data_IF_856841729821
#
_entry.id   IF_856841729821
#
_cell.length_a   1.000
_cell.length_b   1.000
_cell.length_c   1.000
_cell.angle_alpha   90.00
_cell.angle_beta   90.00
_cell.angle_gamma   90.00
#
_symmetry.space_group_name_H-M   'P 1'
#
loop_
_entity.id
_entity.type
_entity.pdbx_description
1 polymer ?
#
# COMPACT_ATOMS: atom_id res chain seq x y z
N UNK A 1 -41.11 -0.49 41.09
CA UNK A 1 -41.03 -1.13 40.48
C UNK A 1 -41.25 -0.48 38.40
N UNK A 2 -40.24 -0.34 37.56
CA UNK A 2 -40.20 0.05 36.68
C UNK A 2 -40.83 -0.29 35.67
N UNK A 3 -42.19 0.26 35.11
CA UNK A 3 -42.96 0.23 34.47
C UNK A 3 -42.06 -0.13 32.72
N UNK A 4 -42.28 -1.20 32.46
CA UNK A 4 -41.84 -1.25 31.18
C UNK A 4 -42.69 -0.78 29.98
N UNK A 5 -43.85 -1.05 30.09
CA UNK A 5 -45.17 -1.00 28.89
C UNK A 5 -45.31 0.59 28.03
N UNK A 6 -44.38 1.65 28.45
CA UNK A 6 -44.42 2.52 28.28
C UNK A 6 -43.84 3.01 26.67
N UNK A 7 -44.44 3.18 25.77
CA UNK A 7 -43.61 2.86 23.96
C UNK A 7 -42.25 4.11 23.86
N UNK A 8 -42.39 5.14 24.98
CA UNK A 8 -41.42 5.84 24.66
C UNK A 8 -40.09 5.35 25.15
N UNK A 9 -40.39 4.52 26.64
CA UNK A 9 -39.16 3.45 26.98
C UNK A 9 -38.65 2.22 25.96
N UNK A 10 -39.49 2.13 25.49
CA UNK A 10 -39.21 1.17 24.64
C UNK A 10 -38.43 1.38 23.35
N UNK A 11 -38.79 3.02 22.94
CA UNK A 11 -38.06 3.34 21.77
C UNK A 11 -36.76 3.69 22.15
N UNK A 12 -36.37 4.00 23.49
CA UNK A 12 -35.09 4.45 24.19
C UNK A 12 -34.25 3.53 24.22
N UNK A 13 -34.66 2.13 24.46
CA UNK A 13 -33.84 0.51 24.90
C UNK A 13 -33.71 0.54 23.00
N UNK A 14 -34.68 0.69 22.13
CA UNK A 14 -34.51 0.40 20.90
C UNK A 14 -33.44 0.92 20.43
N UNK A 15 -33.61 2.15 20.57
CA UNK A 15 -32.21 2.72 19.86
C UNK A 15 -31.08 2.88 20.80
N UNK A 16 -31.06 2.44 21.78
CA UNK A 16 -29.82 2.42 22.00
C UNK A 16 -29.16 0.98 21.71
N UNK A 17 -30.14 -0.04 21.60
CA UNK A 17 -29.14 -1.78 21.61
C UNK A 17 -29.05 -0.98 20.00
N UNK A 18 -29.31 -0.61 19.13
CA UNK A 18 -28.82 -0.18 17.75
C UNK A 18 -27.97 0.53 17.70
N UNK A 19 -27.68 1.76 18.04
CA UNK A 19 -26.20 1.97 19.06
C UNK A 19 -25.07 1.30 19.23
N UNK A 20 -25.30 0.42 20.42
CA UNK A 20 -24.17 -0.52 20.41
C UNK A 20 -23.95 -1.73 19.65
N UNK A 21 -24.94 -2.25 18.60
CA UNK A 21 -24.98 -3.01 17.36
C UNK A 21 -23.95 -2.56 16.27
N UNK A 22 -24.14 -0.92 16.30
CA UNK A 22 -23.56 -0.25 15.16
C UNK A 22 -22.14 -0.23 15.23
N UNK A 23 -21.94 0.22 16.84
CA UNK A 23 -20.37 0.18 17.28
C UNK A 23 -19.93 -0.86 17.28
N UNK A 24 -20.28 -2.15 17.59
CA UNK A 24 -19.80 -3.64 17.87
C UNK A 24 -19.47 -4.05 16.54
N UNK A 25 -20.68 -3.84 15.39
CA UNK A 25 -20.10 -3.79 13.78
C UNK A 25 -19.37 -3.01 12.99
N UNK A 26 -19.22 -2.08 13.45
CA UNK A 26 -17.69 -1.03 13.45
C UNK A 26 -16.16 -1.66 14.03
N UNK A 27 -16.53 -2.04 15.10
CA UNK A 27 -15.21 -2.20 16.22
C UNK A 27 -14.61 -3.83 15.53
N UNK A 28 -16.15 -4.51 14.98
CA UNK A 28 -15.78 -5.94 14.90
C UNK A 28 -15.14 -5.83 13.17
N UNK A 29 -15.63 -5.05 12.27
CA UNK A 29 -14.80 -4.81 11.20
C UNK A 29 -13.42 -4.16 10.64
N UNK A 30 -13.24 -2.76 11.87
CA UNK A 30 -12.14 -1.93 11.61
C UNK A 30 -10.85 -2.63 12.55
N UNK A 31 -11.32 -3.75 13.50
CA UNK A 31 -10.09 -3.78 14.44
C UNK A 31 -10.10 -5.64 15.03
N UNK A 32 -11.57 -6.35 14.70
CA UNK A 32 -11.14 -7.95 15.19
C UNK A 32 -11.57 -8.51 13.88
N UNK A 33 -11.53 -8.02 12.45
CA UNK A 33 -11.56 -9.11 11.59
C UNK A 33 -9.78 -8.96 10.80
N UNK A 34 -9.42 -8.00 10.82
CA UNK A 34 -7.73 -7.79 10.32
C UNK A 34 -6.71 -8.94 11.69
N UNK A 35 -7.56 -8.52 13.19
CA UNK A 35 -6.58 -9.51 14.09
C UNK A 35 -7.17 -11.03 13.77
N UNK A 36 -7.77 -11.39 13.65
CA UNK A 36 -8.70 -12.58 13.15
C UNK A 36 -7.58 -13.25 11.80
N UNK A 37 -7.75 -12.30 10.77
CA UNK A 37 -6.83 -12.88 9.80
C UNK A 37 -5.27 -13.15 10.04
N UNK A 38 -4.60 -11.87 10.96
CA UNK A 38 -3.78 -12.32 11.24
C UNK A 38 -3.60 -13.46 12.44
N UNK A 39 -4.45 -13.98 13.11
CA UNK A 39 -4.58 -15.09 14.12
C UNK A 39 -4.51 -16.40 13.46
N UNK A 40 -5.53 -15.87 11.89
CA UNK A 40 -5.75 -17.10 11.14
C UNK A 40 -3.80 -17.62 10.51
N UNK A 41 -3.26 -16.46 10.07
CA UNK A 41 -1.84 -17.02 10.21
C UNK A 41 -1.05 -17.31 10.97
N UNK A 42 -1.18 -17.21 12.22
CA UNK A 42 -0.39 -17.91 13.23
C UNK A 42 -0.94 -19.30 13.76
N UNK A 43 -2.25 -19.75 13.26
CA UNK A 43 -3.02 -20.90 13.50
C UNK A 43 -2.34 -21.55 11.97
N UNK A 44 -2.33 -21.10 11.40
CA UNK A 44 -1.46 -21.88 10.20
C UNK A 44 -0.15 -22.40 10.46
N UNK A 45 0.73 -21.47 11.22
CA UNK A 45 1.96 -21.24 11.57
C UNK A 45 1.96 -22.34 12.54
N UNK A 46 1.67 -22.19 13.62
CA UNK A 46 1.07 -23.21 14.56
C UNK A 46 1.29 -24.58 14.66
N UNK A 47 0.19 -24.79 13.62
CA UNK A 47 -0.40 -26.26 12.88
C UNK A 47 0.81 -26.92 12.13
N UNK A 48 1.86 -25.90 11.25
CA UNK A 48 2.63 -26.59 11.00
C UNK A 48 4.10 -27.05 11.92
N UNK A 49 4.01 -26.23 12.98
CA UNK A 49 4.85 -25.67 13.84
C UNK A 49 4.95 -27.70 14.75
N UNK A 50 3.45 -27.58 14.81
CA UNK A 50 3.16 -28.84 15.70
C UNK A 50 2.98 -30.29 14.75
N UNK A 51 2.93 -30.09 13.21
CA UNK A 51 3.10 -30.74 12.86
C UNK A 51 4.83 -31.71 12.63
N UNK A 52 5.23 -30.52 12.61
CA UNK A 52 7.12 -30.54 12.61
C UNK A 52 7.17 -31.20 13.91
N UNK A 53 6.77 -30.57 14.93
CA UNK A 53 7.05 -31.15 16.51
C UNK A 53 6.23 -32.67 16.40
N UNK A 54 5.69 -33.27 15.67
CA UNK A 54 5.13 -34.54 15.75
C UNK A 54 5.87 -35.90 15.03
N UNK A 55 6.30 -34.90 13.72
CA UNK A 55 7.30 -35.98 13.27
C UNK A 55 8.55 -35.74 13.69
N UNK A 56 9.08 -34.94 14.40
CA UNK A 56 10.38 -34.52 15.16
C UNK A 56 10.49 -36.20 16.42
N UNK A 57 9.23 -36.02 17.22
CA UNK A 57 9.12 -37.07 17.98
C UNK A 57 9.03 -38.46 17.73
N UNK A 58 8.51 -38.56 16.77
CA UNK A 58 8.54 -39.70 15.82
C UNK A 58 9.58 -40.16 14.92
N UNK A 59 10.91 -39.51 14.81
CA UNK A 59 11.81 -39.95 13.66
C UNK A 59 12.98 -40.00 13.94
N UNK A 60 13.38 -39.94 15.65
CA UNK A 60 14.50 -39.56 15.75
C UNK A 60 15.47 -38.67 16.12
N UNK A 61 15.41 -37.75 15.18
CA UNK A 61 15.99 -36.43 15.71
C UNK A 61 17.17 -35.81 14.75
N UNK A 62 17.41 -36.89 14.61
CA UNK A 62 19.31 -35.55 14.05
C UNK A 62 18.76 -34.84 12.51
N UNK A 63 18.28 -35.82 11.82
CA UNK A 63 17.79 -35.18 10.05
C UNK A 63 16.93 -33.99 10.03
N UNK A 64 15.88 -34.09 11.04
CA UNK A 64 14.94 -32.92 11.34
C UNK A 64 15.82 -32.19 12.19
N UNK A 65 16.15 -32.38 12.62
CA UNK A 65 17.00 -30.56 13.40
C UNK A 65 18.09 -30.31 11.98
N UNK A 66 18.81 -30.92 11.40
CA UNK A 66 19.29 -30.30 10.27
C UNK A 66 18.17 -29.75 9.07
N UNK A 67 17.32 -30.33 9.09
CA UNK A 67 16.05 -29.69 8.10
C UNK A 67 16.08 -28.65 8.35
N UNK A 68 15.76 -28.15 9.83
CA UNK A 68 15.24 -26.82 10.64
C UNK A 68 16.42 -26.16 10.56
N UNK A 69 17.62 -26.68 10.22
CA UNK A 69 18.95 -25.80 10.72
C UNK A 69 18.79 -25.37 9.06
N UNK A 70 18.97 -25.96 8.45
CA UNK A 70 18.93 -25.54 6.82
C UNK A 70 17.69 -24.80 5.89
N UNK A 71 16.72 -24.96 6.37
CA UNK A 71 15.62 -23.91 6.33
C UNK A 71 15.75 -22.69 6.92
N UNK A 72 16.25 -22.34 8.59
CA UNK A 72 16.26 -21.41 8.68
C UNK A 72 17.42 -20.76 8.62
N UNK A 73 18.49 -21.14 7.95
CA UNK A 73 19.96 -20.31 6.95
C UNK A 73 19.39 -19.90 6.06
N UNK A 74 18.22 -20.39 5.45
CA UNK A 74 17.73 -20.10 3.64
C UNK A 74 16.70 -19.31 4.26
N UNK A 75 15.89 -19.11 4.87
CA UNK A 75 15.04 -18.36 5.52
C UNK A 75 15.83 -16.90 5.82
N UNK A 76 17.26 -16.73 6.20
CA UNK A 76 17.83 -15.79 6.45
C UNK A 76 18.90 -14.87 5.53
N UNK A 77 18.90 -16.26 4.31
CA UNK A 77 19.74 -15.81 3.18
C UNK A 77 18.64 -15.16 2.16
N UNK A 78 17.02 -15.85 2.03
CA UNK A 78 16.14 -14.86 1.36
C UNK A 78 15.96 -13.77 1.82
N UNK A 79 15.91 -13.71 3.08
CA UNK A 79 15.66 -12.13 3.56
C UNK A 79 16.32 -10.95 3.92
N UNK A 80 18.08 -11.46 3.23
CA UNK A 80 19.16 -10.51 3.55
C UNK A 80 19.62 -10.64 2.16
N UNK A 81 18.97 -11.70 0.58
CA UNK A 81 18.87 -11.08 -0.60
C UNK A 81 18.16 -10.38 -0.91
N UNK A 82 16.59 -10.13 -0.12
CA UNK A 82 15.87 -9.28 -0.91
C UNK A 82 15.62 -7.64 -0.07
N UNK A 83 16.31 -8.08 0.88
CA UNK A 83 17.10 -6.29 1.30
C UNK A 83 18.47 -5.76 0.51
N UNK A 84 19.35 -6.73 0.16
CA UNK A 84 19.98 -5.98 -0.88
C UNK A 84 19.20 -5.49 -2.31
N UNK A 85 18.40 -6.46 -3.13
CA UNK A 85 17.74 -6.02 -4.03
C UNK A 85 16.47 -4.82 -3.97
N UNK A 86 15.85 -4.64 -2.02
CA UNK A 86 15.50 -3.63 -2.49
C UNK A 86 16.03 -2.36 -1.77
N UNK A 87 17.33 -2.66 -1.64
CA UNK A 87 18.43 -1.37 -1.32
C UNK A 87 18.91 -1.28 -2.30
N UNK A 88 19.18 -1.87 -3.62
CA UNK A 88 19.98 -1.78 -5.03
C UNK A 88 18.29 -1.22 -5.81
N UNK A 89 17.37 -1.74 -5.64
CA UNK A 89 16.41 -0.83 -6.67
C UNK A 89 15.94 0.46 -6.00
N UNK A 90 16.10 0.68 -4.83
CA UNK A 90 15.79 2.34 -4.33
C UNK A 90 17.32 2.95 -4.67
N UNK A 91 18.31 2.91 -4.86
CA UNK A 91 19.39 3.07 -5.21
C UNK A 91 18.92 3.42 -6.77
N UNK A 92 18.97 2.21 -7.46
CA UNK A 92 18.93 2.80 -8.82
C UNK A 92 17.86 3.95 -9.21
N UNK A 93 17.02 3.45 -8.63
CA UNK A 93 15.81 4.51 -8.95
C UNK A 93 15.52 6.08 -8.25
N UNK A 94 16.54 5.94 -7.34
CA UNK A 94 17.14 7.35 -6.56
C UNK A 94 18.08 7.99 -7.55
N UNK A 95 19.11 7.67 -8.40
CA UNK A 95 19.86 8.19 -9.56
C UNK A 95 19.35 8.37 -10.60
N UNK A 96 18.05 8.00 -11.07
CA UNK A 96 18.05 7.60 -12.15
C UNK A 96 18.09 8.95 -13.00
N UNK A 97 18.36 9.03 -13.79
CA UNK A 97 18.42 10.39 -15.02
C UNK A 97 17.26 11.19 -15.51
N UNK A 98 15.73 10.11 -15.08
CA UNK A 98 14.33 10.11 -14.95
C UNK A 98 13.53 10.95 -13.60
N UNK A 99 12.94 11.79 -14.01
CA UNK A 99 12.24 12.15 -12.61
C UNK A 99 11.15 10.96 -12.77
N UNK A 100 11.13 10.67 -10.93
CA UNK A 100 10.28 9.92 -10.78
C UNK A 100 9.46 9.67 -9.74
N UNK A 101 8.39 9.40 -9.64
CA UNK A 101 7.63 9.42 -8.16
C UNK A 101 6.35 8.32 -8.14
N UNK A 102 6.09 8.06 -7.14
CA UNK A 102 5.43 6.59 -6.34
C UNK A 102 4.04 6.96 -5.72
N UNK A 103 2.90 6.07 -6.00
CA UNK A 103 1.26 6.81 -5.88
C UNK A 103 0.98 5.62 -5.07
N UNK A 104 -0.04 5.77 -3.64
CA UNK A 104 -0.51 4.81 -3.62
C UNK A 104 -1.68 4.39 -4.54
N UNK A 105 -2.70 3.13 -4.14
CA UNK A 105 -3.48 3.03 -4.98
C UNK A 105 -4.89 3.95 -4.83
N UNK A 106 -4.68 5.27 -3.93
CA UNK A 106 -5.15 6.07 -4.04
C UNK A 106 -4.64 7.54 -4.80
N UNK A 107 -3.73 7.71 -5.28
CA UNK A 107 -2.83 8.24 -6.36
C UNK A 107 -2.40 9.03 -5.42
N UNK A 108 -1.90 8.77 -3.83
CA UNK A 108 -1.53 10.05 -3.26
C UNK A 108 -0.13 9.63 -3.43
N UNK A 109 0.65 10.50 -3.37
CA UNK A 109 2.52 10.45 -3.22
C UNK A 109 2.69 9.96 -1.90
N UNK A 110 4.04 9.04 -2.64
CA UNK A 110 4.53 7.84 -1.25
C UNK A 110 5.64 8.00 -1.28
N UNK A 111 6.51 8.25 -2.72
CA UNK A 111 7.80 8.52 -2.95
C UNK A 111 8.21 9.34 -3.94
N UNK A 112 9.43 9.91 -3.67
CA UNK A 112 9.90 9.95 -5.60
C UNK A 112 11.48 10.42 -4.99
N UNK A 113 12.13 10.85 -6.58
CA UNK A 113 13.25 10.61 -6.29
C UNK A 113 14.07 11.80 -6.33
N UNK A 114 15.29 12.07 -6.79
CA UNK A 114 16.29 13.47 -6.55
C UNK A 114 15.85 14.52 -7.64
N UNK A 115 15.25 13.79 -8.97
CA UNK A 115 15.17 14.34 -9.87
C UNK A 115 13.40 15.00 -10.06
N UNK A 116 12.91 14.36 -9.72
CA UNK A 116 11.56 14.73 -9.45
C UNK A 116 11.45 16.02 -8.88
N UNK A 117 12.40 16.15 -7.58
CA UNK A 117 12.18 17.63 -6.90
C UNK A 117 12.98 18.72 -7.67
N UNK A 118 13.42 18.23 -8.71
CA UNK A 118 13.53 19.47 -9.78
C UNK A 118 12.52 20.07 -9.81
N UNK A 119 11.43 19.70 -10.67
CA UNK A 119 9.75 20.27 -10.82
C UNK A 119 8.97 20.17 -10.23
N UNK A 120 9.63 20.20 -8.51
CA UNK A 120 8.73 20.44 -7.16
C UNK A 120 9.55 21.60 -6.55
N UNK A 121 8.79 23.20 -6.17
CA UNK A 121 9.50 23.91 -5.75
C UNK A 121 9.46 23.85 -4.00
N UNK A 122 8.91 22.86 -3.39
CA UNK A 122 8.59 22.50 -1.89
C UNK A 122 10.07 21.44 -1.85
N UNK A 123 10.55 21.45 -0.81
CA UNK A 123 10.86 20.03 -0.28
C UNK A 123 10.36 18.68 -0.70
N UNK A 124 10.63 17.83 -0.98
CA UNK A 124 10.00 16.59 -1.61
C UNK A 124 9.90 15.68 -0.40
N UNK A 125 10.32 15.95 0.80
CA UNK A 125 10.57 15.23 2.63
C UNK A 125 9.05 15.83 2.95
N UNK A 126 8.30 17.13 2.58
CA UNK A 126 7.24 17.62 3.11
C UNK A 126 6.05 17.29 1.91
N UNK A 127 6.12 16.45 1.17
CA UNK A 127 5.20 16.60 0.35
C UNK A 127 4.10 15.48 0.72
N UNK A 128 3.29 15.36 1.11
CA UNK A 128 2.05 14.36 0.80
C UNK A 128 0.98 14.24 0.00
N UNK A 129 -0.01 13.32 -0.24
CA UNK A 129 -1.09 13.05 -0.93
C UNK A 129 -0.81 14.25 -2.35
N UNK A 130 -1.47 14.41 -2.47
CA UNK A 130 -1.42 15.27 -4.10
C UNK A 130 -0.95 16.23 -4.59
N UNK A 131 0.28 16.52 -3.28
CA UNK A 131 0.55 17.70 -3.39
C UNK A 131 2.04 17.82 -4.74
N UNK A 132 2.01 16.47 -5.46
CA UNK A 132 2.78 16.62 -6.31
C UNK A 132 2.11 17.04 -7.98
N UNK A 133 0.85 17.58 -7.65
CA UNK A 133 -0.26 18.60 -8.49
C UNK A 133 0.61 20.15 -8.41
N UNK A 134 1.30 20.32 -7.71
CA UNK A 134 1.96 21.53 -7.76
C UNK A 134 2.83 22.30 -8.56
N UNK A 135 3.46 21.13 -9.15
CA UNK A 135 4.75 21.42 -10.51
C UNK A 135 4.11 21.48 -11.36
N UNK A 136 2.32 20.98 -11.94
CA UNK A 136 1.75 21.34 -12.99
C UNK A 136 0.47 22.86 -12.77
N UNK A 137 0.76 23.21 -14.01
CA UNK A 137 -0.17 24.70 -14.32
C UNK A 137 -2.09 24.59 -13.58
N UNK A 138 -2.01 25.51 -13.52
CA UNK A 138 -2.99 25.54 -12.38
C UNK A 138 -4.48 25.22 -12.59
N UNK A 139 -4.45 25.61 -14.23
CA UNK A 139 -5.57 25.30 -15.07
C UNK A 139 -5.74 23.82 -15.28
N UNK A 140 -4.46 23.18 -15.68
CA UNK A 140 -4.63 21.97 -15.92
C UNK A 140 -4.81 20.96 -14.79
N UNK A 141 -4.57 21.22 -13.48
CA UNK A 141 -4.61 20.07 -12.60
C UNK A 141 -6.13 19.12 -12.09
N UNK A 142 -6.82 20.10 -12.51
CA UNK A 142 -8.29 19.14 -11.77
C UNK A 142 -8.51 17.86 -13.21
N UNK A 143 -8.37 18.26 -14.57
CA UNK A 143 -8.28 17.63 -15.80
C UNK A 143 -7.52 16.19 -15.76
N UNK A 144 -6.01 16.94 -15.22
CA UNK A 144 -5.11 15.90 -14.63
C UNK A 144 -5.09 14.84 -13.94
N UNK A 145 -5.48 15.50 -12.74
CA UNK A 145 -6.16 14.71 -11.74
C UNK A 145 -7.20 13.68 -11.85
N UNK A 146 -8.26 13.98 -12.53
CA UNK A 146 -9.76 13.42 -12.95
C UNK A 146 -8.96 12.17 -13.56
N UNK A 147 -8.44 12.62 -14.64
CA UNK A 147 -7.88 11.27 -15.88
C UNK A 147 -6.92 10.09 -14.79
N UNK A 148 -5.90 11.00 -14.17
CA UNK A 148 -4.85 9.90 -13.42
C UNK A 148 -5.89 9.14 -12.66
N UNK A 149 -6.91 9.72 -11.50
CA UNK A 149 -7.47 8.75 -10.68
C UNK A 149 -8.25 7.86 -11.54
N UNK A 150 -8.88 8.11 -12.88
CA UNK A 150 -9.67 7.00 -13.43
C UNK A 150 -8.89 5.76 -13.98
N UNK A 151 -7.22 6.08 -14.44
CA UNK A 151 -6.31 5.22 -14.49
C UNK A 151 -5.87 4.38 -13.30
N UNK A 152 -5.78 5.19 -12.43
CA UNK A 152 -5.66 4.73 -11.12
C UNK A 152 -6.79 3.10 -10.45
N UNK A 153 -8.05 3.46 -10.87
CA UNK A 153 -9.50 3.22 -10.57
C UNK A 153 -9.39 1.91 -11.53
N UNK A 154 -9.17 1.80 -12.50
CA UNK A 154 -9.42 1.16 -13.83
C UNK A 154 -7.77 -0.06 -13.59
N UNK A 155 -6.83 0.46 -13.48
CA UNK A 155 -5.23 -0.33 -12.84
C UNK A 155 -5.11 -0.21 -14.77
N UNK A 156 -4.96 0.70 -15.27
CA UNK A 156 -4.81 1.00 -16.81
C UNK A 156 -3.48 2.02 -16.76
N UNK A 157 -2.65 2.07 -17.86
CA UNK A 157 -1.40 2.55 -17.62
C UNK A 157 -1.89 3.75 -18.05
N UNK A 158 -1.40 5.12 -17.39
CA UNK A 158 -1.66 6.62 -17.77
C UNK A 158 -0.33 7.01 -18.53
N UNK A 159 -0.84 8.13 -19.78
CA UNK A 159 -0.18 8.70 -19.98
C UNK A 159 -0.85 9.98 -20.34
N UNK A 160 0.21 11.55 -20.38
CA UNK A 160 -0.74 12.51 -20.87
C UNK A 160 0.77 13.24 -20.51
N UNK A 161 0.63 14.25 -22.07
CA UNK A 161 1.11 15.64 -21.82
C UNK A 161 0.16 16.74 -21.18
N UNK A 162 1.56 17.37 -20.51
CA UNK A 162 0.67 18.42 -19.54
C UNK A 162 1.79 19.68 -19.45
N UNK A 163 1.52 20.96 -19.10
CA UNK A 163 2.43 21.96 -19.09
C UNK A 163 2.68 22.25 -17.40
N UNK A 164 3.79 22.35 -17.37
CA UNK A 164 4.16 22.78 -15.60
C UNK A 164 4.16 24.74 -15.25
N UNK A 165 4.37 24.60 -14.05
CA UNK A 165 4.13 26.06 -13.80
C UNK A 165 4.53 26.99 -14.33
N UNK A 166 6.28 26.27 -15.20
CA UNK A 166 7.44 27.08 -15.37
C UNK A 166 7.20 27.47 -16.93
N UNK A 167 6.34 27.16 -17.46
CA UNK A 167 5.93 26.98 -18.89
C UNK A 167 6.05 25.76 -20.03
N UNK A 168 7.04 24.79 -19.39
CA UNK A 168 7.60 23.10 -19.77
C UNK A 168 6.81 22.29 -20.10
N UNK A 169 6.54 21.63 -21.37
CA UNK A 169 5.78 20.85 -21.79
C UNK A 169 6.37 19.49 -21.22
N UNK A 170 5.84 18.31 -20.62
CA UNK A 170 6.40 17.64 -19.84
C UNK A 170 5.15 16.49 -20.38
N UNK A 171 5.85 15.11 -20.44
CA UNK A 171 4.65 13.86 -20.93
C UNK A 171 5.01 13.28 -19.36
N UNK A 172 3.62 12.78 -18.58
CA UNK A 172 3.80 11.89 -17.35
C UNK A 172 3.28 10.10 -17.94
N UNK A 173 4.04 9.24 -17.65
CA UNK A 173 3.73 7.87 -18.02
C UNK A 173 3.62 7.15 -16.67
N UNK A 174 2.33 6.62 -16.49
CA UNK A 174 1.90 5.94 -14.89
C UNK A 174 2.18 4.57 -15.64
N UNK A 175 2.64 3.50 -14.79
CA UNK A 175 2.39 2.07 -14.64
C UNK A 175 1.96 1.66 -13.56
N UNK A 176 1.07 0.87 -12.97
CA UNK A 176 0.47 0.43 -12.35
C UNK A 176 1.37 -0.87 -11.99
N UNK A 177 1.98 -1.28 -10.66
CA UNK A 177 2.49 -2.14 -10.34
C UNK A 177 1.84 -3.29 -9.19
N UNK A 178 1.55 -4.22 -9.14
CA UNK A 178 0.95 -5.29 -7.84
C UNK A 178 2.54 -5.86 -6.96
N UNK A 179 1.32 -5.92 -5.67
CA UNK A 179 2.45 -6.59 -4.92
C UNK A 179 2.04 -8.05 -4.64
N UNK A 180 1.20 -8.23 -5.39
CA UNK A 180 0.48 -9.61 -5.80
C UNK A 180 -0.39 -10.01 -6.87
N UNK A 181 -0.58 -11.24 -7.33
CA UNK A 181 -1.51 -11.19 -8.50
C UNK A 181 -2.96 -10.84 -8.51
N UNK A 182 -3.41 -10.23 -6.78
CA UNK A 182 -4.66 -10.08 -6.51
C UNK A 182 -4.76 -8.62 -5.96
N UNK A 183 -3.27 -8.08 -5.83
CA UNK A 183 -3.28 -7.09 -4.95
C UNK A 183 -2.22 -5.53 -5.42
N UNK A 184 -3.34 -4.71 -5.85
CA UNK A 184 -2.44 -3.47 -6.35
C UNK A 184 -1.37 -2.48 -5.23
N UNK A 185 -0.61 -2.51 -5.84
CA UNK A 185 0.48 -1.50 -4.94
C UNK A 185 0.43 -0.22 -4.78
N UNK A 186 0.31 0.58 -6.23
CA UNK A 186 -0.09 2.09 -7.11
C UNK A 186 0.75 2.10 -8.39
N UNK A 187 1.12 3.00 -8.34
CA UNK A 187 2.14 3.42 -9.61
C UNK A 187 3.46 4.39 -9.88
N UNK A 188 3.95 4.11 -10.46
CA UNK A 188 5.16 4.32 -10.57
C UNK A 188 5.20 5.35 -11.95
N UNK A 189 5.37 6.55 -11.62
CA UNK A 189 5.19 7.94 -12.90
C UNK A 189 6.52 8.25 -13.17
N UNK A 190 6.80 8.34 -14.47
CA UNK A 190 7.74 8.77 -14.78
C UNK A 190 7.31 10.07 -15.62
N UNK A 191 8.06 11.52 -15.57
CA UNK A 191 8.12 12.33 -16.21
C UNK A 191 9.68 12.51 -17.50
N UNK A 192 9.16 12.93 -18.24
CA UNK A 192 10.08 12.81 -19.16
C UNK A 192 9.32 14.36 -20.28
N UNK A 193 10.86 14.87 -20.01
CA UNK A 193 10.16 16.60 -20.75
C UNK A 193 9.66 16.10 -22.28
N UNK A 194 9.05 16.85 -23.09
CA UNK A 194 8.94 16.64 -24.74
C UNK A 194 9.59 18.14 -24.99
N UNK A 195 10.87 17.62 -25.13
CA UNK A 195 11.39 18.41 -26.26
C UNK A 195 10.44 18.72 -27.40
N UNK A 196 10.06 19.48 -27.64
CA UNK A 196 9.42 19.80 -29.16
C UNK A 196 10.47 19.82 -30.58
N UNK A 197 10.30 18.97 -31.23
CA UNK A 197 11.28 19.08 -32.17
C UNK A 197 10.54 19.54 -33.17
#
# INVERSE_FOLDING_TARGET
MIDFTHPEIIAVLISSLGGVFGLVTLAWKKFLKPIIKLCHNQDFFKESVEEIRKELQTNGGSSLKDTIIDMKDTVHRIDRRQKIIEQRTKAALHYSNEALFETDIAGRLIWSNAHFCKYVKDNPSNMTGFDWLSMIKEDERDELLNEFLSCVKMNRKFSKTTETQDGKHIRMLGYPYRITDSEHGGFLVSIIPNEEV
#
